data_IF_654042461328
#
_entry.id   IF_654042461328
#
_cell.length_a   1.000
_cell.length_b   1.000
_cell.length_c   1.000
_cell.angle_alpha   90.00
_cell.angle_beta   90.00
_cell.angle_gamma   90.00
#
_symmetry.space_group_name_H-M   'P 1'
#
loop_
_entity.id
_entity.type
_entity.pdbx_description
1 polymer ?
#
# COMPACT_ATOMS: atom_id res chain seq x y z
N UNK A 1 -19.50 0.29 8.92
CA UNK A 1 -20.10 0.06 8.00
C UNK A 1 -19.62 -1.51 8.18
N UNK A 2 -21.27 -2.29 7.74
CA UNK A 2 -21.14 -3.76 7.61
C UNK A 2 -20.74 -4.49 6.69
N UNK A 3 -19.41 -4.72 7.01
CA UNK A 3 -18.71 -5.72 5.68
C UNK A 3 -19.32 -7.00 5.09
N UNK A 4 -20.61 -7.51 5.20
CA UNK A 4 -21.52 -8.44 4.91
C UNK A 4 -22.57 -7.88 4.03
N UNK A 5 -23.02 -6.70 3.99
CA UNK A 5 -24.15 -5.59 3.17
C UNK A 5 -23.81 -5.12 2.05
N UNK A 6 -22.61 -5.22 1.38
CA UNK A 6 -22.39 -4.52 0.02
C UNK A 6 -22.22 -5.36 -0.93
N UNK A 7 -23.08 -4.68 -2.13
CA UNK A 7 -23.08 -5.62 -3.46
C UNK A 7 -21.77 -5.13 -4.32
N UNK A 8 -21.66 -5.94 -5.30
CA UNK A 8 -20.65 -6.92 -5.71
C UNK A 8 -21.04 -6.38 -7.41
N UNK A 9 -20.15 -5.28 -8.02
CA UNK A 9 -20.42 -5.42 -9.38
C UNK A 9 -19.28 -6.49 -9.96
N UNK A 10 -19.86 -7.00 -11.36
CA UNK A 10 -19.05 -8.11 -11.84
C UNK A 10 -18.50 -7.39 -13.91
N UNK A 11 -17.42 -7.09 -13.88
CA UNK A 11 -17.45 -7.01 -15.45
C UNK A 11 -17.15 -8.21 -15.47
N UNK A 12 -18.15 -9.17 -16.80
CA UNK A 12 -17.48 -10.14 -17.34
C UNK A 12 -17.04 -9.59 -18.38
N UNK A 13 -15.33 -9.93 -18.60
CA UNK A 13 -14.69 -9.67 -19.68
C UNK A 13 -14.42 -11.01 -20.77
N UNK A 14 -14.85 -10.54 -21.65
CA UNK A 14 -14.58 -11.50 -23.14
C UNK A 14 -13.57 -12.53 -22.89
N UNK A 15 -13.50 -13.87 -23.14
CA UNK A 15 -12.67 -14.81 -22.96
C UNK A 15 -11.03 -13.91 -22.57
N UNK A 16 -10.02 -14.77 -21.92
CA UNK A 16 -9.17 -13.87 -22.49
C UNK A 16 -7.92 -13.95 -23.50
N UNK A 17 -7.91 -13.33 -24.32
CA UNK A 17 -7.31 -12.69 -25.83
C UNK A 17 -6.09 -12.33 -25.80
N UNK A 18 -5.80 -12.33 -24.73
CA UNK A 18 -4.57 -11.47 -24.27
C UNK A 18 -4.53 -9.77 -24.59
N UNK A 19 -5.96 -9.42 -24.46
CA UNK A 19 -6.21 -8.02 -24.31
C UNK A 19 -5.58 -7.34 -22.81
N UNK A 20 -4.90 -6.69 -22.71
CA UNK A 20 -5.15 -5.57 -21.55
C UNK A 20 -5.92 -4.85 -21.02
N UNK A 21 -6.49 -5.20 -19.79
CA UNK A 21 -7.52 -4.53 -19.33
C UNK A 21 -7.72 -3.21 -19.87
N UNK A 22 -9.03 -3.23 -20.27
CA UNK A 22 -9.26 -1.45 -20.54
C UNK A 22 -9.45 -1.13 -19.23
N UNK A 23 -9.10 0.41 -19.40
CA UNK A 23 -8.89 1.48 -18.21
C UNK A 23 -10.38 1.22 -17.77
N UNK A 24 -10.45 1.20 -16.15
CA UNK A 24 -11.61 0.96 -15.50
C UNK A 24 -12.42 2.52 -15.56
N UNK A 25 -13.60 2.39 -15.87
CA UNK A 25 -14.35 3.27 -15.70
C UNK A 25 -14.73 3.91 -14.55
N UNK A 26 -14.59 5.07 -14.51
CA UNK A 26 -15.25 6.16 -13.36
C UNK A 26 -16.18 5.30 -12.17
N UNK A 27 -16.14 5.56 -11.14
CA UNK A 27 -17.34 5.10 -10.52
C UNK A 27 -18.59 5.35 -10.53
N UNK A 28 -18.57 6.23 -11.20
CA UNK A 28 -19.72 6.82 -11.74
C UNK A 28 -20.21 6.10 -13.40
N UNK A 29 -19.20 5.60 -13.82
CA UNK A 29 -19.94 4.78 -14.88
C UNK A 29 -20.42 3.51 -15.07
N UNK A 30 -19.29 3.22 -13.97
CA UNK A 30 -19.39 1.56 -13.16
C UNK A 30 -20.81 1.79 -12.49
N UNK A 31 -21.51 2.13 -12.01
CA UNK A 31 -22.90 2.63 -11.36
C UNK A 31 -24.19 3.05 -12.47
N UNK A 32 -23.60 3.08 -13.78
CA UNK A 32 -24.56 2.72 -14.77
C UNK A 32 -24.48 1.95 -15.49
N UNK A 33 -23.79 0.65 -15.70
CA UNK A 33 -23.68 0.16 -16.55
C UNK A 33 -23.52 -1.35 -16.33
N UNK A 34 -23.24 -1.51 -14.93
CA UNK A 34 -23.52 -2.82 -14.77
C UNK A 34 -24.65 -3.46 -13.43
N UNK A 35 -25.17 -4.43 -13.55
CA UNK A 35 -25.97 -4.40 -12.29
C UNK A 35 -25.63 -5.05 -11.27
N UNK A 36 -25.81 -4.59 -10.46
CA UNK A 36 -25.01 -4.49 -8.81
C UNK A 36 -25.72 -6.30 -8.18
N UNK A 37 -24.88 -7.48 -8.18
CA UNK A 37 -25.41 -8.71 -8.04
C UNK A 37 -25.38 -8.97 -6.35
N UNK A 38 -25.87 -9.52 -5.69
CA UNK A 38 -25.52 -10.09 -4.51
C UNK A 38 -24.63 -11.15 -4.63
N UNK A 39 -23.76 -11.44 -3.64
CA UNK A 39 -22.44 -12.58 -3.48
C UNK A 39 -22.95 -13.61 -4.11
N UNK A 40 -24.21 -13.94 -2.97
CA UNK A 40 -24.47 -15.35 -3.72
C UNK A 40 -24.69 -16.23 -4.94
N UNK A 41 -25.24 -15.16 -5.69
CA UNK A 41 -25.17 -15.62 -7.12
C UNK A 41 -23.66 -16.05 -7.95
N UNK A 42 -22.51 -15.31 -7.02
CA UNK A 42 -21.39 -15.56 -7.60
C UNK A 42 -20.93 -17.10 -6.72
N UNK A 43 -21.54 -17.64 -6.02
CA UNK A 43 -21.10 -18.39 -4.96
C UNK A 43 -21.20 -19.95 -6.07
N UNK A 44 -20.24 -21.07 -5.94
CA UNK A 44 -20.29 -22.29 -6.73
C UNK A 44 -19.75 -22.28 -8.14
N UNK A 45 -18.81 -21.30 -8.82
CA UNK A 45 -17.46 -21.18 -9.45
C UNK A 45 -16.60 -21.65 -8.85
N UNK A 46 -15.92 -22.58 -9.55
CA UNK A 46 -14.55 -23.44 -8.64
C UNK A 46 -12.99 -22.39 -8.76
N UNK A 47 -13.09 -21.68 -9.74
CA UNK A 47 -12.04 -20.72 -9.82
C UNK A 47 -12.69 -19.45 -8.79
N UNK A 48 -13.44 -19.07 -8.42
CA UNK A 48 -13.79 -17.99 -7.25
C UNK A 48 -13.32 -18.53 -6.07
N UNK A 49 -14.24 -19.45 -5.55
CA UNK A 49 -13.45 -20.63 -4.65
C UNK A 49 -12.19 -20.39 -4.30
N UNK A 50 -12.22 -20.76 -5.21
CA UNK A 50 -10.20 -21.16 -4.79
C UNK A 50 -9.50 -19.87 -4.79
N UNK A 51 -9.98 -18.74 -5.61
CA UNK A 51 -9.35 -17.79 -5.36
C UNK A 51 -9.70 -16.63 -4.24
N UNK A 52 -11.20 -16.79 -3.20
CA UNK A 52 -11.39 -16.61 -2.07
C UNK A 52 -10.66 -17.19 -1.12
N UNK A 53 -10.34 -18.33 -1.28
CA UNK A 53 -9.71 -19.26 -0.27
C UNK A 53 -8.40 -18.81 -0.47
N UNK A 54 -7.54 -18.32 -1.24
CA UNK A 54 -5.84 -17.91 -1.15
C UNK A 54 -6.32 -16.59 -0.50
N UNK A 55 -7.48 -15.82 -1.12
CA UNK A 55 -7.36 -14.39 -0.19
C UNK A 55 -7.63 -14.30 1.57
N UNK A 56 -8.60 -15.38 1.67
CA UNK A 56 -9.18 -15.85 3.23
C UNK A 56 -8.10 -16.06 4.01
N UNK A 57 -7.24 -17.24 3.70
CA UNK A 57 -6.42 -18.07 4.31
C UNK A 57 -5.25 -17.51 4.24
N UNK A 58 -4.50 -16.52 3.07
CA UNK A 58 -2.98 -16.14 3.07
C UNK A 58 -3.31 -14.86 3.97
N UNK A 59 -3.82 -14.89 5.22
CA UNK A 59 -4.30 -13.50 5.89
C UNK A 59 -3.82 -13.71 7.22
N UNK A 60 -3.75 -12.74 8.27
CA UNK A 60 -3.51 -12.94 9.38
C UNK A 60 -4.66 -12.16 10.25
N UNK A 61 -5.29 -10.66 9.52
CA UNK A 61 -6.30 -9.91 10.09
C UNK A 61 -7.04 -10.92 10.23
N UNK A 62 -8.16 -10.45 11.80
CA UNK A 62 -9.45 -10.69 11.53
C UNK A 62 -10.20 -9.89 11.77
N UNK A 63 -11.81 -9.84 11.48
CA UNK A 63 -13.02 -9.26 10.68
C UNK A 63 -13.90 -9.86 12.02
N UNK A 64 -14.60 -9.79 13.14
CA UNK A 64 -15.45 -10.07 13.61
C UNK A 64 -16.68 -9.01 13.93
N UNK A 65 -17.70 -9.37 14.39
CA UNK A 65 -19.10 -8.62 15.06
C UNK A 65 -18.64 -8.90 16.62
N UNK A 66 -18.51 -7.73 17.17
CA UNK A 66 -18.69 -7.55 19.00
C UNK A 66 -20.33 -7.89 19.14
N UNK A 67 -20.14 -9.08 19.86
CA UNK A 67 -21.30 -9.45 20.69
C UNK A 67 -21.72 -8.21 21.79
N UNK A 68 -21.32 -7.55 22.23
CA UNK A 68 -21.46 -6.80 23.33
C UNK A 68 -22.42 -5.63 22.68
N UNK A 69 -21.13 -5.34 21.71
CA UNK A 69 -21.55 -3.80 21.24
C UNK A 69 -22.62 -3.73 20.00
N UNK A 70 -22.38 -4.72 19.55
CA UNK A 70 -23.32 -4.80 17.76
C UNK A 70 -21.80 -4.38 17.02
N UNK A 71 -20.86 -3.99 17.01
CA UNK A 71 -20.10 -3.27 15.86
C UNK A 71 -19.06 -4.24 15.82
N UNK A 72 -18.78 -3.86 14.51
CA UNK A 72 -17.64 -4.24 13.58
C UNK A 72 -16.06 -4.75 14.38
N UNK A 73 -15.44 -5.16 14.97
CA UNK A 73 -14.16 -5.16 15.27
C UNK A 73 -13.34 -5.69 14.23
N UNK A 74 -11.68 -4.74 13.54
CA UNK A 74 -10.96 -5.53 13.30
C UNK A 74 -9.44 -5.46 13.52
N UNK A 75 -8.68 -6.24 13.58
CA UNK A 75 -7.35 -6.50 13.79
C UNK A 75 -6.73 -7.24 13.14
N UNK A 76 -5.65 -6.21 12.90
CA UNK A 76 -4.39 -7.25 12.27
C UNK A 76 -3.84 -5.60 11.07
N UNK A 77 -2.94 -5.77 10.14
CA UNK A 77 -2.60 -5.12 8.88
C UNK A 77 -3.89 -4.60 8.54
N UNK A 78 -4.09 -3.23 8.10
CA UNK A 78 -4.90 -2.60 7.10
C UNK A 78 -5.10 -3.00 5.34
N UNK A 79 -4.29 -3.56 5.17
CA UNK A 79 -3.99 -4.20 3.77
C UNK A 79 -5.05 -5.32 3.75
N UNK A 80 -4.68 -6.26 4.90
CA UNK A 80 -4.83 -7.45 5.54
C UNK A 80 -6.57 -7.32 5.45
N UNK A 81 -6.92 -6.91 6.84
CA UNK A 81 -8.36 -6.37 7.03
C UNK A 81 -9.12 -5.98 5.77
N UNK A 82 -8.87 -5.39 5.03
CA UNK A 82 -9.30 -4.67 3.61
C UNK A 82 -9.87 -5.90 2.64
N UNK A 83 -8.52 -7.31 2.32
CA UNK A 83 -8.89 -8.34 2.02
C UNK A 83 -9.73 -9.52 2.38
N UNK A 84 -9.92 -9.32 4.04
CA UNK A 84 -10.91 -9.83 5.04
C UNK A 84 -12.47 -9.42 4.80
N UNK A 85 -12.63 -7.87 4.60
CA UNK A 85 -13.90 -7.45 4.38
C UNK A 85 -14.39 -7.74 3.14
N UNK A 86 -13.35 -8.21 2.19
CA UNK A 86 -13.91 -8.75 0.58
C UNK A 86 -14.75 -9.50 0.64
N UNK A 87 -13.46 -10.46 1.55
CA UNK A 87 -13.50 -12.11 1.58
C UNK A 87 -15.37 -12.20 2.05
N UNK A 88 -15.42 -11.28 3.06
CA UNK A 88 -16.23 -11.69 3.91
C UNK A 88 -18.00 -11.15 3.40
N UNK A 89 -17.90 -10.23 2.52
CA UNK A 89 -19.14 -9.92 1.64
C UNK A 89 -19.30 -11.66 0.37
N UNK A 90 -18.61 -12.13 0.51
CA UNK A 90 -19.01 -13.71 -0.32
C UNK A 90 -19.48 -14.62 0.65
N UNK A 91 -19.69 -13.99 2.59
CA UNK A 91 -19.38 -15.38 3.41
C UNK A 91 -18.44 -15.89 3.05
N UNK A 92 -17.13 -15.15 3.51
CA UNK A 92 -15.68 -16.64 3.15
C UNK A 92 -15.17 -15.53 4.27
N UNK A 93 -15.41 -16.16 5.41
CA UNK A 93 -14.26 -15.26 6.98
C UNK A 93 -13.34 -16.14 6.98
N UNK A 94 -11.90 -16.67 7.31
CA UNK A 94 -11.30 -17.32 7.94
C UNK A 94 -11.94 -17.89 8.99
N UNK A 95 -11.95 -17.33 10.23
CA UNK A 95 -12.55 -17.86 11.04
C UNK A 95 -13.90 -18.65 11.24
N UNK A 96 -14.85 -18.44 10.23
CA UNK A 96 -15.79 -19.60 10.14
C UNK A 96 -15.11 -21.13 9.84
N UNK A 97 -14.24 -21.03 8.76
CA UNK A 97 -13.44 -22.22 8.29
C UNK A 97 -12.85 -22.64 9.06
N UNK A 98 -11.61 -22.26 10.14
CA UNK A 98 -10.82 -22.33 11.12
C UNK A 98 -11.29 -22.68 12.09
N UNK A 99 -12.35 -22.91 12.84
CA UNK A 99 -12.46 -22.53 14.10
C UNK A 99 -13.96 -23.13 14.56
N UNK A 100 -14.16 -23.84 15.56
CA UNK A 100 -15.00 -24.82 15.77
C UNK A 100 -15.24 -26.16 16.20
N UNK A 101 -15.73 -26.59 16.46
CA UNK A 101 -15.68 -28.55 16.89
C UNK A 101 -14.69 -29.15 15.68
N UNK A 102 -15.39 -29.18 15.09
CA UNK A 102 -14.91 -29.48 13.48
C UNK A 102 -14.62 -29.23 12.08
N UNK A 103 -13.80 -28.00 12.02
CA UNK A 103 -13.14 -27.21 11.55
C UNK A 103 -13.05 -27.93 9.95
N UNK A 104 -13.11 -27.22 8.64
CA UNK A 104 -12.84 -27.82 7.43
C UNK A 104 -11.64 -27.59 7.31
N UNK A 105 -10.94 -26.43 7.72
CA UNK A 105 -9.12 -25.94 7.27
C UNK A 105 -9.03 -26.02 8.67
N UNK A 106 -7.88 -26.44 9.17
CA UNK A 106 -6.49 -26.03 9.77
C UNK A 106 -4.89 -25.48 9.41
N UNK A 107 -4.53 -24.65 9.74
CA UNK A 107 -3.10 -24.02 9.82
C UNK A 107 -2.30 -25.14 10.28
N UNK A 108 -1.22 -25.44 8.92
CA UNK A 108 -0.28 -25.96 9.46
C UNK A 108 0.93 -25.09 9.86
N UNK A 109 1.53 -24.22 8.82
CA UNK A 109 2.15 -23.32 8.92
C UNK A 109 2.19 -22.20 8.31
N UNK A 110 3.10 -21.28 8.88
CA UNK A 110 3.19 -20.01 8.32
C UNK A 110 4.74 -19.58 8.11
N UNK A 111 4.78 -18.50 7.09
CA UNK A 111 5.53 -17.70 6.53
C UNK A 111 5.32 -16.03 6.68
N UNK A 112 5.35 -15.52 7.42
CA UNK A 112 4.77 -14.39 7.95
C UNK A 112 5.40 -13.17 6.24
N UNK A 113 4.83 -12.02 6.77
CA UNK A 113 5.08 -11.31 5.40
C UNK A 113 6.78 -10.81 6.07
N UNK A 114 7.45 -10.53 4.57
CA UNK A 114 9.28 -10.40 5.10
C UNK A 114 9.15 -9.22 3.73
N UNK A 115 9.44 -7.99 4.29
CA UNK A 115 9.99 -6.65 3.61
C UNK A 115 11.23 -6.70 2.34
N UNK A 116 11.72 -7.99 2.67
CA UNK A 116 13.14 -8.06 1.31
C UNK A 116 12.45 -9.06 0.59
N UNK A 117 11.62 -9.90 1.34
CA UNK A 117 11.29 -11.18 0.12
C UNK A 117 9.82 -10.53 -0.36
N UNK A 118 8.95 -9.90 0.52
CA UNK A 118 7.70 -9.09 -0.12
C UNK A 118 6.69 -9.63 -0.48
N UNK A 119 6.59 -11.29 0.18
CA UNK A 119 5.60 -12.14 -0.17
C UNK A 119 5.14 -12.69 1.11
N UNK A 120 3.89 -13.43 1.32
CA UNK A 120 3.47 -14.20 2.62
C UNK A 120 3.35 -15.58 2.10
N UNK A 121 3.44 -17.05 3.15
CA UNK A 121 2.73 -18.22 2.58
C UNK A 121 2.39 -18.86 3.88
N UNK A 122 1.19 -19.02 3.37
CA UNK A 122 0.10 -19.81 5.06
C UNK A 122 0.04 -21.18 4.31
N UNK A 123 0.30 -22.34 5.24
CA UNK A 123 -0.01 -23.74 4.73
C UNK A 123 -0.91 -24.46 5.23
N UNK A 124 -2.49 -25.03 4.90
CA UNK A 124 -3.78 -25.32 5.39
C UNK A 124 -3.95 -26.37 5.07
N UNK A 125 -4.68 -27.34 5.57
CA UNK A 125 -5.38 -29.06 5.37
C UNK A 125 -6.57 -28.83 5.13
N UNK A 126 -7.27 -29.20 4.53
CA UNK A 126 -8.56 -29.34 4.09
C UNK A 126 -9.09 -30.99 4.16
N UNK A 127 -9.89 -31.00 5.11
CA UNK A 127 -10.68 -32.40 5.61
C UNK A 127 -11.67 -32.39 4.90
N UNK A 128 -12.43 -31.81 4.39
CA UNK A 128 -13.60 -31.75 3.19
C UNK A 128 -13.36 -32.29 2.01
N UNK A 129 -12.40 -32.14 1.04
CA UNK A 129 -11.36 -32.63 0.12
C UNK A 129 -11.60 -34.26 -0.18
N UNK A 130 -12.08 -34.88 0.71
CA UNK A 130 -12.19 -36.34 0.58
C UNK A 130 -12.32 -37.17 -0.69
N UNK A 131 -11.54 -37.57 -1.18
CA UNK A 131 -11.07 -38.24 -1.98
C UNK A 131 -10.72 -39.65 -1.11
N UNK A 132 -10.44 -40.79 -1.53
CA UNK A 132 -9.97 -42.25 -0.78
C UNK A 132 -8.79 -41.91 0.12
N UNK A 133 -7.81 -40.58 0.10
CA UNK A 133 -6.68 -40.35 0.86
C UNK A 133 -7.17 -39.26 2.17
N UNK A 134 -8.02 -38.69 2.17
CA UNK A 134 -8.79 -37.86 3.86
C UNK A 134 -8.60 -36.97 4.15
N UNK A 135 -7.35 -36.09 3.06
CA UNK A 135 -7.33 -34.69 3.13
C UNK A 135 -6.32 -33.63 2.41
N UNK A 136 -6.49 -32.93 1.74
CA UNK A 136 -5.35 -32.11 0.92
C UNK A 136 -5.08 -31.59 1.78
N UNK A 137 -3.60 -30.67 1.31
CA UNK A 137 -2.79 -29.83 1.92
C UNK A 137 -2.33 -29.09 0.45
N UNK A 138 -2.54 -27.74 1.24
CA UNK A 138 -2.56 -26.46 0.16
C UNK A 138 -1.24 -25.11 1.03
N UNK A 139 -0.36 -24.97 0.04
CA UNK A 139 0.44 -23.32 0.09
C UNK A 139 -0.38 -22.80 -0.24
N UNK A 140 -0.91 -21.27 0.49
CA UNK A 140 -1.49 -19.99 -0.16
C UNK A 140 -0.30 -18.84 0.07
N UNK A 141 0.18 -18.22 -1.09
CA UNK A 141 0.56 -16.80 -1.30
C UNK A 141 0.47 -15.63 -1.58
N UNK A 142 0.51 -14.92 -0.97
CA UNK A 142 -0.11 -13.26 -1.76
C UNK A 142 1.41 -12.55 -1.61
N UNK A 143 1.53 -11.22 -2.02
CA UNK A 143 2.49 -10.84 -2.06
C UNK A 143 2.78 -9.56 -3.55
N UNK A 144 3.80 -8.77 -3.76
CA UNK A 144 4.11 -7.83 -4.68
C UNK A 144 4.07 -8.64 -6.05
N UNK A 145 3.54 -8.09 -6.72
CA UNK A 145 3.29 -8.69 -8.19
C UNK A 145 5.04 -9.51 -8.83
N UNK A 146 5.60 -9.24 -8.76
CA UNK A 146 6.90 -9.44 -9.26
C UNK A 146 7.74 -10.59 -8.71
N UNK A 147 7.32 -10.75 -6.92
CA UNK A 147 7.58 -11.64 -6.47
C UNK A 147 6.96 -12.70 -6.26
N UNK A 148 5.59 -12.46 -6.45
CA UNK A 148 5.46 -13.80 -6.45
C UNK A 148 4.97 -14.62 -7.95
N UNK A 149 5.64 -13.62 -9.02
CA UNK A 149 5.51 -14.20 -10.16
C UNK A 149 6.69 -15.29 -10.49
N UNK A 150 8.25 -14.41 -10.00
CA UNK A 150 9.28 -15.44 -9.47
C UNK A 150 9.24 -16.82 -9.24
N UNK A 151 8.00 -17.01 -8.43
CA UNK A 151 7.60 -18.34 -7.85
C UNK A 151 6.24 -19.04 -8.79
N UNK A 152 5.83 -18.28 -9.98
CA UNK A 152 4.75 -19.23 -10.17
C UNK A 152 5.36 -19.89 -11.40
N UNK A 153 5.20 -21.16 -11.90
CA UNK A 153 4.96 -21.95 -12.74
C UNK A 153 3.85 -22.24 -13.83
N UNK A 154 3.08 -21.81 -13.26
CA UNK A 154 1.80 -22.41 -13.40
C UNK A 154 0.39 -20.82 -13.92
N UNK A 155 -0.39 -20.78 -14.73
CA UNK A 155 -1.29 -19.69 -14.55
C UNK A 155 -2.79 -20.66 -14.81
N UNK A 156 -3.92 -20.34 -13.81
CA UNK A 156 -5.06 -20.26 -13.64
C UNK A 156 -5.90 -19.63 -14.46
N UNK A 157 -6.67 -20.05 -15.41
CA UNK A 157 -8.11 -19.58 -16.28
C UNK A 157 -8.90 -20.56 -16.46
N UNK A 158 -9.74 -19.53 -15.46
CA UNK A 158 -11.13 -20.58 -14.78
C UNK A 158 -11.23 -22.02 -14.45
N UNK A 159 -11.26 -22.58 -15.06
CA UNK A 159 -11.46 -24.39 -14.93
C UNK A 159 -10.05 -25.16 -15.66
N UNK A 160 -9.21 -23.99 -16.07
CA UNK A 160 -7.90 -24.82 -16.83
C UNK A 160 -6.80 -24.18 -15.81
N UNK A 161 -5.63 -25.57 -15.74
CA UNK A 161 -4.44 -24.54 -15.69
C UNK A 161 -3.62 -24.75 -16.58
N UNK A 162 -2.71 -23.69 -17.07
CA UNK A 162 -1.87 -23.65 -18.08
C UNK A 162 -0.46 -23.25 -17.57
N UNK A 163 0.45 -23.64 -18.37
CA UNK A 163 2.41 -23.48 -17.82
C UNK A 163 2.28 -21.50 -17.93
N UNK A 164 2.97 -20.98 -17.33
CA UNK A 164 3.30 -19.53 -17.43
C UNK A 164 4.48 -19.55 -18.29
N UNK A 165 4.60 -18.28 -19.14
CA UNK A 165 5.07 -17.77 -20.10
C UNK A 165 5.40 -16.75 -20.29
N UNK A 166 6.88 -16.11 -20.51
CA UNK A 166 6.99 -14.94 -20.60
C UNK A 166 6.01 -13.55 -20.99
N UNK A 167 4.99 -14.73 -22.08
CA UNK A 167 3.83 -13.42 -22.65
C UNK A 167 2.94 -13.20 -21.62
N UNK A 168 2.74 -14.40 -20.96
CA UNK A 168 1.60 -14.28 -20.20
C UNK A 168 2.27 -13.38 -19.08
N UNK A 169 3.07 -13.27 -18.35
CA UNK A 169 3.80 -12.64 -17.41
C UNK A 169 3.70 -11.38 -17.81
N UNK A 170 4.38 -10.96 -19.18
CA UNK A 170 3.82 -9.67 -19.67
C UNK A 170 3.00 -9.32 -19.43
N UNK A 171 1.64 -9.54 -19.81
CA UNK A 171 0.21 -9.24 -19.85
C UNK A 171 -0.30 -9.55 -17.97
N UNK A 172 0.42 -10.03 -17.38
CA UNK A 172 0.24 -9.73 -15.64
C UNK A 172 0.78 -8.71 -15.35
N UNK A 173 1.65 -8.29 -15.71
CA UNK A 173 2.61 -6.85 -15.24
C UNK A 173 2.03 -5.88 -15.89
N UNK A 174 1.78 -6.10 -17.15
CA UNK A 174 0.62 -4.82 -17.98
C UNK A 174 -0.67 -4.08 -17.27
N UNK A 175 -1.73 -5.49 -16.81
CA UNK A 175 -2.86 -5.34 -15.97
C UNK A 175 -2.53 -4.88 -14.49
N UNK A 176 -0.88 -5.23 -13.71
CA UNK A 176 -0.51 -4.46 -12.63
C UNK A 176 -0.21 -3.22 -12.77
N UNK A 177 0.13 -3.15 -13.92
CA UNK A 177 0.51 -1.51 -14.35
C UNK A 177 -0.72 -0.68 -13.85
N UNK A 178 -1.64 -1.13 -14.97
CA UNK A 178 -3.21 -0.51 -15.55
C UNK A 178 -4.13 -0.13 -13.88
N UNK A 179 -3.59 -1.30 -12.99
CA UNK A 179 -4.55 -0.91 -11.87
C UNK A 179 -3.78 0.03 -11.10
N UNK A 180 -2.56 -0.29 -10.91
CA UNK A 180 -1.28 0.65 -10.17
C UNK A 180 -1.70 2.23 -10.67
N UNK A 181 -1.95 2.11 -11.62
CA UNK A 181 -2.37 3.97 -12.28
C UNK A 181 -3.50 4.67 -12.03
N UNK A 182 -4.38 3.92 -11.27
CA UNK A 182 -5.48 4.46 -10.63
C UNK A 182 -5.92 4.27 -9.14
N UNK A 183 -4.05 4.27 -8.78
CA UNK A 183 -3.83 4.75 -7.52
C UNK A 183 -4.08 3.48 -6.45
N UNK A 184 -4.69 2.43 -7.22
CA UNK A 184 -4.52 1.13 -6.27
C UNK A 184 -2.95 0.22 -5.87
N UNK A 185 -3.05 -0.04 -4.57
CA UNK A 185 -1.63 -1.25 -4.24
C UNK A 185 -2.47 -2.29 -4.54
N UNK A 186 -1.38 -3.11 -5.30
CA UNK A 186 -1.92 -4.67 -6.10
C UNK A 186 -1.18 -5.63 -5.84
N UNK A 187 -1.35 -6.70 -5.28
CA UNK A 187 -1.21 -7.81 -4.65
C UNK A 187 -1.47 -9.28 -5.91
N UNK A 188 -0.40 -9.57 -5.58
CA UNK A 188 -0.37 -11.25 -6.22
C UNK A 188 -1.24 -12.20 -5.24
N UNK A 189 -2.09 -13.25 -6.18
CA UNK A 189 -2.91 -14.60 -5.41
C UNK A 189 -2.15 -15.66 -6.53
N UNK A 190 -1.35 -16.31 -5.21
CA UNK A 190 -0.78 -17.33 -5.65
C UNK A 190 -1.31 -18.84 -5.03
N UNK A 191 -0.91 -20.19 -5.62
CA UNK A 191 -1.71 -21.59 -4.70
C UNK A 191 -0.83 -22.75 -5.30
N UNK A 192 -0.38 -23.58 -4.33
CA UNK A 192 0.35 -24.80 -4.63
C UNK A 192 -0.39 -26.19 -4.07
N UNK A 193 -0.54 -26.80 -4.91
CA UNK A 193 -0.94 -28.31 -3.57
C UNK A 193 0.06 -28.91 -2.71
N UNK A 194 0.19 -29.29 -2.13
CA UNK A 194 1.52 -29.63 -1.29
C UNK A 194 1.41 -31.26 -0.87
N UNK A 195 2.18 -32.21 -0.81
CA UNK A 195 2.16 -33.58 -0.73
C UNK A 195 2.42 -33.29 1.37
N UNK A 196 1.46 -34.34 1.52
CA UNK A 196 0.92 -34.52 3.25
C UNK A 196 2.26 -35.42 3.63
N UNK A 197 3.21 -35.77 3.15
CA UNK A 197 4.25 -36.60 3.41
C UNK A 197 5.11 -35.90 4.46
N UNK A 198 5.15 -35.13 5.03
CA UNK A 198 5.77 -33.80 5.64
C UNK A 198 5.36 -33.68 7.01
N UNK A 199 5.76 -34.77 8.11
CA UNK A 199 5.47 -34.12 9.35
C UNK A 199 5.70 -33.07 10.16
N UNK A 200 7.19 -32.51 10.02
CA UNK A 200 7.46 -31.23 10.42
C UNK A 200 7.78 -29.76 9.64
N UNK A 201 6.61 -29.53 9.75
CA UNK A 201 6.46 -27.81 9.20
C UNK A 201 7.12 -26.36 8.95
N UNK A 202 7.68 -26.56 10.70
CA UNK A 202 8.44 -25.63 11.20
C UNK A 202 9.83 -25.89 10.94
N UNK A 203 10.14 -26.88 10.10
CA UNK A 203 11.63 -27.21 9.75
C UNK A 203 11.81 -27.15 8.40
N UNK A 204 10.95 -26.60 7.43
CA UNK A 204 11.24 -26.32 5.86
C UNK A 204 11.13 -25.48 5.36
N UNK A 205 12.55 -24.65 5.14
CA UNK A 205 12.87 -23.61 4.56
C UNK A 205 11.88 -22.79 3.62
N UNK A 206 11.56 -21.57 3.40
CA UNK A 206 10.37 -20.78 2.74
C UNK A 206 11.08 -21.05 1.54
N UNK A 207 12.28 -21.13 0.89
CA UNK A 207 12.51 -21.42 -0.15
C UNK A 207 11.55 -23.06 -1.35
N UNK A 208 11.87 -23.35 -0.59
CA UNK A 208 10.93 -24.90 -0.44
C UNK A 208 9.88 -24.76 -1.07
N UNK A 209 8.81 -23.99 -0.28
CA UNK A 209 7.66 -24.04 0.18
C UNK A 209 7.19 -22.93 -1.12
N UNK A 210 7.92 -22.02 -1.56
CA UNK A 210 7.61 -20.64 -2.31
C UNK A 210 8.06 -20.82 -3.62
N UNK A 211 7.51 -21.95 -4.18
CA UNK A 211 8.19 -22.46 -5.90
C UNK A 211 6.83 -23.55 -6.58
N UNK A 212 7.33 -23.50 -7.74
CA UNK A 212 6.18 -24.09 -8.71
C UNK A 212 4.72 -23.46 -8.03
N UNK A 213 4.77 -22.42 -8.00
CA UNK A 213 3.26 -22.02 -7.49
C UNK A 213 2.11 -21.86 -9.04
N UNK A 214 0.68 -21.83 -8.61
CA UNK A 214 0.12 -21.58 -9.83
C UNK A 214 -0.31 -19.99 -9.24
N UNK A 215 -0.30 -18.94 -10.41
CA UNK A 215 -1.36 -17.78 -10.22
C UNK A 215 -2.51 -17.56 -10.10
N UNK A 216 -3.08 -16.97 -9.73
CA UNK A 216 -4.56 -16.96 -10.04
C UNK A 216 -5.44 -15.65 -10.07
N UNK A 217 -4.52 -14.85 -9.74
CA UNK A 217 -5.03 -13.62 -10.24
C UNK A 217 -4.47 -12.10 -9.14
N UNK A 218 -4.70 -11.41 -9.23
CA UNK A 218 -4.66 -9.55 -8.84
C UNK A 218 -5.37 -9.55 -7.55
N UNK A 219 -5.19 -8.60 -6.83
CA UNK A 219 -6.02 -8.32 -5.93
C UNK A 219 -5.69 -6.63 -5.71
N UNK A 220 -6.44 -5.54 -6.20
CA UNK A 220 -5.95 -3.88 -5.67
C UNK A 220 -6.73 -3.86 -4.83
N UNK A 221 -6.74 -3.05 -3.90
CA UNK A 221 -6.62 -2.36 -2.78
C UNK A 221 -6.69 -0.62 -3.04
N UNK A 222 -7.93 -0.02 -2.71
CA UNK A 222 -8.07 1.13 -2.90
C UNK A 222 -7.63 1.89 -1.15
N UNK A 223 -6.50 2.47 -0.94
CA UNK A 223 -6.72 3.37 -0.17
C UNK A 223 -6.78 4.91 -0.64
N UNK A 224 -7.72 5.73 -0.06
CA UNK A 224 -7.91 7.15 -0.66
C UNK A 224 -6.69 8.05 -0.04
N UNK A 225 -6.46 8.90 -0.47
CA UNK A 225 -5.46 9.83 0.50
C UNK A 225 -7.22 10.84 1.11
N UNK A 226 -6.61 10.99 2.49
CA UNK A 226 -7.79 11.97 3.02
C UNK A 226 -8.51 13.19 2.63
N UNK A 227 -9.24 13.49 2.59
CA UNK A 227 -9.96 14.77 2.05
C UNK A 227 -9.94 15.97 1.82
N UNK A 228 -8.64 15.85 3.23
CA UNK A 228 -8.43 17.55 3.31
C UNK A 228 -6.66 17.79 2.58
N UNK A 229 -6.26 16.78 2.60
CA UNK A 229 -5.30 16.30 2.11
C UNK A 229 -4.36 17.49 0.97
N UNK A 230 -5.44 17.20 0.04
CA UNK A 230 -5.75 18.11 -1.48
C UNK A 230 -5.52 19.73 -0.80
N UNK A 231 -6.16 20.07 -0.42
CA UNK A 231 -6.41 21.41 0.13
C UNK A 231 -5.32 21.64 1.08
N UNK A 232 -4.58 20.98 1.50
CA UNK A 232 -3.66 20.87 2.61
C UNK A 232 -2.18 21.17 1.62
N UNK A 233 -2.31 20.30 0.93
CA UNK A 233 -0.81 20.53 -0.29
C UNK A 233 -1.20 21.67 -0.41
N UNK A 234 -2.32 22.41 -1.48
CA UNK A 234 -2.69 23.71 -1.86
C UNK A 234 -2.08 25.00 -1.21
N UNK A 235 -2.70 24.76 -0.11
CA UNK A 235 -2.22 25.54 1.43
C UNK A 235 -0.61 25.77 1.13
N UNK A 236 0.21 24.86 1.41
CA UNK A 236 1.43 24.69 1.60
C UNK A 236 2.26 25.76 -0.12
N UNK A 237 1.72 24.80 -1.21
CA UNK A 237 2.19 25.92 -2.25
C UNK A 237 1.56 27.52 -2.10
N UNK A 238 0.66 27.57 -1.65
CA UNK A 238 0.73 29.34 -1.34
C UNK A 238 1.30 29.76 -0.21
N UNK A 239 2.12 29.22 0.72
CA UNK A 239 3.05 29.27 1.73
C UNK A 239 4.00 29.49 1.06
N UNK A 240 4.37 29.03 0.17
CA UNK A 240 6.05 28.51 -0.61
C UNK A 240 6.79 27.34 0.02
N UNK A 241 5.75 26.38 -0.01
CA UNK A 241 6.75 25.26 0.55
C UNK A 241 6.33 24.03 -0.20
N UNK A 242 7.19 23.66 -0.74
CA UNK A 242 7.29 22.64 -1.69
C UNK A 242 6.73 20.99 -0.88
N UNK A 243 6.07 20.60 -1.13
CA UNK A 243 5.65 19.35 -0.90
C UNK A 243 6.53 18.27 -1.44
N UNK A 244 7.18 17.34 -0.62
CA UNK A 244 7.88 15.69 -1.57
C UNK A 244 6.94 15.06 -1.07
N UNK A 245 6.55 13.78 -1.86
CA UNK A 245 6.09 12.53 -2.07
C UNK A 245 7.82 11.48 -1.83
N UNK A 246 7.85 10.84 -0.26
CA UNK A 246 8.81 9.71 -0.66
C UNK A 246 7.87 8.29 0.02
N UNK A 247 7.51 7.55 -1.06
CA UNK A 247 6.67 6.41 -0.68
C UNK A 247 7.41 4.81 -0.79
N UNK A 248 7.41 3.91 0.05
CA UNK A 248 8.00 2.31 -0.79
C UNK A 248 6.32 2.11 -1.77
N UNK A 249 5.64 2.76 -2.44
CA UNK A 249 4.48 2.26 -3.08
C UNK A 249 5.17 1.88 -4.57
N UNK A 250 4.28 1.37 -5.24
CA UNK A 250 5.01 1.39 -6.98
C UNK A 250 4.77 2.70 -7.78
N UNK A 251 5.72 2.83 -8.48
CA UNK A 251 5.81 4.58 -9.23
C UNK A 251 4.18 4.75 -9.77
N UNK A 252 3.50 4.16 -10.02
CA UNK A 252 2.30 4.49 -11.22
C UNK A 252 1.46 4.77 -9.75
N UNK A 253 1.49 4.19 -8.72
CA UNK A 253 0.29 4.30 -7.42
C UNK A 253 0.48 5.82 -6.76
N UNK A 254 2.00 5.92 -6.50
CA UNK A 254 2.39 7.81 -5.98
C UNK A 254 2.24 8.00 -7.15
N UNK A 255 2.56 7.91 -8.21
CA UNK A 255 1.87 8.88 -9.74
C UNK A 255 0.60 9.75 -8.71
N UNK A 256 -0.58 8.54 -9.38
CA UNK A 256 -1.69 8.56 -8.86
C UNK A 256 -2.22 9.60 -8.03
N UNK A 257 -1.67 9.13 -6.78
CA UNK A 257 -1.80 9.73 -5.48
C UNK A 257 -1.23 11.09 -5.72
N UNK A 258 -0.46 11.05 -6.12
CA UNK A 258 0.57 12.59 -6.12
C UNK A 258 0.05 13.70 -7.00
N UNK A 259 -1.09 12.88 -7.92
CA UNK A 259 -1.72 14.18 -8.73
C UNK A 259 -3.32 14.12 -8.22
N UNK A 260 -4.06 13.58 -7.01
CA UNK A 260 -4.99 13.64 -6.66
C UNK A 260 -4.66 14.75 -5.61
N UNK A 261 -3.19 14.64 -4.77
CA UNK A 261 -3.59 15.29 -3.75
C UNK A 261 -2.99 17.06 -4.54
N UNK A 262 -2.00 17.41 -5.58
CA UNK A 262 -1.71 17.96 -6.22
C UNK A 262 -0.44 18.41 -5.77
N UNK A 263 0.27 17.22 -5.42
CA UNK A 263 1.84 17.09 -5.55
C UNK A 263 2.32 18.12 -6.88
N UNK A 264 1.40 16.81 -7.75
CA UNK A 264 2.01 16.79 -9.81
C UNK A 264 0.81 17.68 -9.94
N UNK A 265 1.12 18.43 -11.48
CA UNK A 265 0.25 19.18 -11.55
C UNK A 265 -0.76 18.46 -12.83
N UNK A 266 -1.98 18.57 -12.73
CA UNK A 266 -3.18 17.85 -13.31
C UNK A 266 -2.68 17.43 -15.04
N UNK A 267 -1.81 18.56 -15.28
CA UNK A 267 -1.83 18.09 -16.83
C UNK A 267 0.03 17.61 -17.06
N UNK A 268 0.58 17.32 -16.47
CA UNK A 268 2.03 17.00 -16.16
C UNK A 268 1.88 15.91 -17.22
N UNK A 269 0.91 14.81 -18.08
CA UNK A 269 1.18 14.26 -19.29
C UNK A 269 1.35 15.06 -20.32
N UNK A 270 1.57 15.89 -20.48
CA UNK A 270 1.38 16.99 -21.10
C UNK A 270 2.49 17.93 -21.71
N UNK A 271 3.98 17.86 -20.22
CA UNK A 271 5.07 18.07 -20.38
C UNK A 271 5.51 17.02 -21.18
N UNK A 272 7.10 17.63 -21.31
CA UNK A 272 8.26 16.42 -21.82
C UNK A 272 8.71 15.56 -21.23
N UNK A 273 8.94 14.44 -21.63
CA UNK A 273 9.56 13.19 -21.36
C UNK A 273 10.10 13.38 -19.94
N UNK A 274 11.38 14.26 -20.35
CA UNK A 274 12.34 14.84 -19.41
C UNK A 274 12.50 15.09 -18.42
N UNK A 275 10.68 16.36 -18.16
CA UNK A 275 10.78 16.99 -17.13
C UNK A 275 9.78 16.22 -16.27
N UNK A 276 8.96 14.93 -17.12
CA UNK A 276 8.32 13.93 -16.03
C UNK A 276 9.15 13.33 -15.66
N UNK A 277 10.64 12.74 -15.95
CA UNK A 277 11.45 12.07 -15.67
C UNK A 277 12.37 12.66 -14.34
N UNK A 278 12.22 14.44 -14.05
CA UNK A 278 12.89 14.39 -13.49
C UNK A 278 12.01 14.65 -12.38
N UNK A 279 10.78 14.66 -12.48
CA UNK A 279 9.77 14.84 -11.36
C UNK A 279 9.22 13.74 -10.82
N UNK A 280 9.39 12.65 -11.41
CA UNK A 280 9.00 11.31 -11.09
C UNK A 280 10.32 10.24 -10.53
N UNK A 281 10.68 9.88 -9.71
CA UNK A 281 11.58 8.77 -9.62
C UNK A 281 11.38 7.50 -8.65
N UNK A 282 12.37 6.95 -9.42
CA UNK A 282 12.38 5.30 -8.54
C UNK A 282 13.37 5.92 -7.67
N UNK A 283 13.30 4.97 -6.30
CA UNK A 283 14.33 5.11 -5.10
C UNK A 283 15.66 4.78 -5.74
N UNK A 284 15.74 3.38 -7.05
CA UNK A 284 16.91 3.19 -7.76
C UNK A 284 17.13 4.15 -8.46
N UNK A 285 16.76 4.91 -9.40
CA UNK A 285 17.07 6.13 -10.04
C UNK A 285 17.78 6.88 -9.28
N UNK A 286 16.90 7.68 -8.22
CA UNK A 286 17.92 8.60 -7.35
C UNK A 286 18.97 7.88 -6.65
N UNK A 287 18.63 6.66 -6.15
CA UNK A 287 20.04 6.58 -5.36
C UNK A 287 21.36 5.98 -6.03
N UNK A 288 21.00 5.85 -7.80
CA UNK A 288 22.48 5.34 -8.67
C UNK A 288 22.82 7.03 -8.78
N UNK A 289 22.35 8.42 -8.50
CA UNK A 289 22.97 9.40 -8.90
C UNK A 289 24.36 9.46 -8.14
N UNK A 290 25.13 10.14 -7.91
CA UNK A 290 25.91 11.03 -7.34
C UNK A 290 25.43 12.14 -6.36
N UNK A 291 26.24 12.90 -4.99
CA UNK A 291 25.81 13.84 -4.59
C UNK A 291 25.72 15.24 -5.74
N UNK A 292 27.41 15.22 -5.89
CA UNK A 292 26.81 15.89 -7.37
C UNK A 292 26.32 16.14 -8.48
N UNK A 293 25.67 15.00 -8.65
CA UNK A 293 24.77 15.48 -9.87
C UNK A 293 23.07 15.20 -8.98
N UNK A 294 23.23 15.02 -8.10
CA UNK A 294 21.39 15.21 -7.61
C UNK A 294 21.83 16.82 -7.23
N UNK A 295 22.75 17.61 -6.82
CA UNK A 295 23.19 18.93 -6.39
C UNK A 295 22.76 19.83 -7.74
N UNK A 296 23.72 19.18 -8.70
CA UNK A 296 22.73 19.48 -10.46
C UNK A 296 21.67 19.98 -11.11
N UNK A 297 20.64 18.64 -10.52
CA UNK A 297 19.14 18.58 -10.93
C UNK A 297 18.80 20.08 -10.64
N UNK A 298 18.05 20.70 -11.28
CA UNK A 298 17.25 21.76 -11.86
C UNK A 298 16.39 22.28 -10.71
N UNK A 299 15.89 21.03 -10.53
CA UNK A 299 14.62 20.89 -9.04
C UNK A 299 14.89 19.08 -9.10
N UNK A 300 14.63 18.72 -7.51
CA UNK A 300 14.65 17.57 -6.82
C UNK A 300 13.39 17.27 -7.19
N UNK A 301 13.22 16.01 -7.00
CA UNK A 301 12.59 15.04 -7.68
C UNK A 301 11.11 15.58 -6.33
N UNK A 302 9.70 15.55 -6.79
CA UNK A 302 8.71 15.83 -6.18
C UNK A 302 8.08 14.71 -5.69
N UNK A 303 7.92 13.39 -6.42
CA UNK A 303 7.73 11.91 -6.29
C UNK A 303 8.62 10.89 -5.92
N UNK A 304 9.23 10.25 -4.93
CA UNK A 304 10.26 9.17 -5.25
C UNK A 304 9.85 7.92 -4.86
N UNK A 305 9.41 6.96 -5.59
CA UNK A 305 8.54 5.78 -5.54
C UNK A 305 9.82 4.23 -4.83
N UNK A 306 9.07 3.70 -4.40
CA UNK A 306 9.64 2.24 -3.83
C UNK A 306 11.35 2.37 -3.11
N UNK A 307 11.03 3.92 -2.22
CA UNK A 307 12.01 4.24 -1.38
C UNK A 307 12.81 3.08 0.00
N UNK A 308 13.58 3.08 -0.02
CA UNK A 308 14.28 2.70 1.22
C UNK A 308 14.11 3.60 2.44
N UNK A 309 14.77 3.37 3.79
CA UNK A 309 14.96 4.21 5.14
C UNK A 309 16.35 5.57 4.50
N UNK A 310 17.07 4.24 4.08
CA UNK A 310 18.22 5.67 3.43
C UNK A 310 18.03 6.68 2.33
N UNK A 311 17.06 6.32 1.02
CA UNK A 311 16.33 7.21 0.18
C UNK A 311 15.82 8.39 0.32
N UNK A 312 15.17 8.12 1.65
CA UNK A 312 14.53 8.99 2.68
C UNK A 312 15.57 10.28 3.22
N UNK A 313 16.60 9.96 4.28
CA UNK A 313 17.67 10.85 4.37
C UNK A 313 18.63 11.05 3.26
N UNK A 314 18.69 10.46 1.99
CA UNK A 314 19.65 11.23 1.10
C UNK A 314 18.48 12.46 0.63
N UNK A 315 17.75 12.29 0.48
CA UNK A 315 16.45 13.33 0.39
C UNK A 315 16.55 14.58 0.71
N UNK A 316 16.83 14.14 2.65
CA UNK A 316 16.70 15.53 3.16
C UNK A 316 18.17 15.95 3.48
N UNK A 317 18.95 15.31 2.92
CA UNK A 317 20.29 15.76 3.28
C UNK A 317 20.45 16.34 1.37
N UNK A 318 20.23 16.17 0.76
CA UNK A 318 20.08 17.09 -0.78
C UNK A 318 19.71 18.14 -0.80
N UNK A 319 18.15 18.23 0.68
CA UNK A 319 17.59 19.52 0.83
C UNK A 319 18.35 20.78 1.34
N UNK A 320 18.96 20.09 2.35
CA UNK A 320 20.03 20.94 3.42
C UNK A 320 20.99 21.13 2.65
N UNK A 321 21.80 20.89 1.69
CA UNK A 321 22.85 21.12 0.52
C UNK A 321 22.30 22.30 -0.28
N UNK A 322 21.04 22.08 -0.48
CA UNK A 322 20.07 23.33 -1.03
C UNK A 322 19.88 24.54 -0.37
N UNK A 323 20.07 24.36 1.34
CA UNK A 323 19.77 25.42 2.18
C UNK A 323 18.60 25.36 2.37
N UNK A 324 17.80 24.40 2.13
CA UNK A 324 16.64 24.52 2.54
C UNK A 324 15.90 24.15 3.75
N UNK A 325 14.90 24.80 4.52
CA UNK A 325 14.74 24.32 5.81
C UNK A 325 13.63 22.87 5.51
N UNK A 326 13.72 21.94 6.17
CA UNK A 326 13.09 20.49 5.62
C UNK A 326 12.03 19.48 7.19
N UNK A 327 11.07 19.68 6.70
CA UNK A 327 10.05 19.19 7.80
C UNK A 327 9.69 17.89 7.44
N UNK A 328 9.95 16.48 7.83
CA UNK A 328 9.36 15.29 7.60
C UNK A 328 8.51 14.71 8.14
N UNK A 329 7.52 14.07 7.74
CA UNK A 329 6.42 13.13 8.20
C UNK A 329 6.68 11.60 8.46
N UNK A 330 6.36 11.22 8.79
CA UNK A 330 6.53 9.91 8.80
C UNK A 330 5.63 9.04 10.19
N UNK A 331 5.28 7.52 9.81
CA UNK A 331 4.33 6.78 11.23
C UNK A 331 5.69 5.18 10.68
N UNK A 332 6.21 5.02 9.95
CA UNK A 332 7.04 3.90 9.91
C UNK A 332 8.38 4.08 11.41
N UNK A 333 8.67 2.61 11.34
CA UNK A 333 10.22 2.81 11.91
C UNK A 333 11.16 2.95 10.89
N UNK A 334 10.90 2.64 9.91
CA UNK A 334 11.97 2.92 8.21
C UNK A 334 11.91 4.50 8.16
N UNK A 335 10.83 5.08 8.91
CA UNK A 335 11.03 6.48 8.72
C UNK A 335 11.84 7.52 9.63
N UNK A 336 12.38 7.09 11.12
CA UNK A 336 12.99 7.65 11.81
C UNK A 336 14.59 7.66 11.81
N UNK A 337 15.08 7.63 10.63
CA UNK A 337 16.29 8.30 10.55
C UNK A 337 16.58 9.21 9.41
N UNK A 338 14.90 9.35 8.81
CA UNK A 338 14.60 10.84 8.12
C UNK A 338 13.75 11.88 8.81
N UNK A 339 13.39 11.30 9.85
CA UNK A 339 12.50 12.49 11.32
C UNK A 339 13.38 13.04 11.98
N UNK A 340 14.90 11.94 12.16
CA UNK A 340 15.46 12.50 13.34
C UNK A 340 16.51 13.40 12.04
N UNK A 341 16.61 13.37 10.85
CA UNK A 341 17.70 14.09 9.99
C UNK A 341 17.35 15.56 9.73
N UNK A 342 16.13 15.71 9.89
CA UNK A 342 15.43 16.90 9.49
C UNK A 342 15.39 17.63 10.49
N UNK A 343 14.99 18.88 9.60
CA UNK A 343 14.80 20.49 10.67
C UNK A 343 13.93 20.24 11.62
N UNK A 344 12.62 19.80 11.37
CA UNK A 344 11.51 19.20 12.33
C UNK A 344 10.61 18.03 11.80
N UNK A 345 11.25 16.72 12.59
CA UNK A 345 10.26 15.69 12.64
C UNK A 345 9.07 15.84 12.87
N UNK A 346 8.09 15.22 12.39
CA UNK A 346 6.82 15.08 12.86
C UNK A 346 6.19 13.91 12.35
N UNK A 347 6.10 13.10 13.70
CA UNK A 347 5.76 11.40 14.36
C UNK A 347 3.90 12.08 13.97
N UNK A 348 3.30 10.53 13.71
CA UNK A 348 2.10 10.14 14.25
C UNK A 348 1.50 9.72 15.01
N UNK A 349 0.85 10.49 15.78
CA UNK A 349 0.42 9.93 17.18
C UNK A 349 -0.74 8.67 17.37
N UNK A 350 -0.99 8.33 16.12
CA UNK A 350 -2.79 7.11 16.64
C UNK A 350 -1.90 5.95 15.91
N UNK A 351 -1.50 6.04 14.39
CA UNK A 351 -0.92 4.90 13.80
C UNK A 351 0.31 4.83 13.78
N UNK A 352 1.28 5.90 14.42
CA UNK A 352 2.82 5.87 14.26
C UNK A 352 3.39 5.36 15.23
N UNK A 353 4.28 4.02 14.81
CA UNK A 353 5.36 3.63 15.84
C UNK A 353 5.39 4.43 16.76
N UNK A 354 6.66 3.67 18.28
CA UNK A 354 6.77 4.25 18.93
C UNK A 354 8.00 4.74 18.81
N UNK A 355 8.95 4.56 17.83
CA UNK A 355 10.56 4.61 17.17
C UNK A 355 10.22 6.14 16.79
N UNK A 356 8.95 6.03 15.92
CA UNK A 356 8.91 7.20 14.48
C UNK A 356 8.56 7.79 15.53
N UNK A 357 7.42 8.39 17.03
CA UNK A 357 7.15 9.13 17.85
C UNK A 357 8.65 9.60 18.36
N UNK A 358 9.75 8.84 19.23
CA UNK A 358 10.42 9.05 19.77
C UNK A 358 11.97 9.49 19.05
N UNK A 359 11.30 9.75 17.51
CA UNK A 359 12.77 10.21 16.78
C UNK A 359 11.72 11.63 15.97
N UNK A 360 10.47 12.36 16.58
CA UNK A 360 9.69 13.26 16.00
C UNK A 360 10.18 14.37 16.98
N UNK A 361 10.16 15.45 16.42
CA UNK A 361 9.91 17.25 17.33
C UNK A 361 8.52 17.15 17.94
N UNK A 362 7.65 16.99 16.53
CA UNK A 362 6.04 16.97 17.34
C UNK A 362 5.17 15.65 16.41
N UNK A 363 4.80 15.27 17.60
CA UNK A 363 3.28 14.30 17.29
C UNK A 363 2.37 14.83 17.25
N UNK A 364 1.49 14.64 16.00
CA UNK A 364 0.13 14.82 15.91
C UNK A 364 -0.91 13.74 15.92
N UNK A 365 -1.85 14.25 16.81
CA UNK A 365 -3.01 13.98 17.72
C UNK A 365 -3.76 12.92 17.36
N UNK A 366 -4.19 13.63 15.99
CA UNK A 366 -5.14 13.33 14.87
C UNK A 366 -4.46 12.43 13.22
N UNK A 367 -3.18 12.28 13.40
CA UNK A 367 -2.92 11.61 12.40
C UNK A 367 -3.00 12.33 10.64
N UNK A 368 -3.85 14.04 11.19
CA UNK A 368 -4.04 14.93 9.99
C UNK A 368 -2.64 15.66 9.38
N UNK A 369 -2.37 15.48 8.20
CA UNK A 369 -1.50 16.17 7.38
C UNK A 369 -1.80 17.76 7.72
N UNK A 370 -2.94 18.31 7.60
CA UNK A 370 -3.53 19.21 7.17
C UNK A 370 -3.51 20.01 8.52
N UNK A 371 -3.44 19.26 9.69
CA UNK A 371 -3.06 20.07 11.29
C UNK A 371 -1.47 20.51 11.07
N UNK A 372 -0.51 20.11 10.30
CA UNK A 372 0.66 20.68 10.10
C UNK A 372 0.81 21.93 9.70
N UNK A 373 -0.38 22.11 8.60
CA UNK A 373 -0.47 24.18 8.28
C UNK A 373 -0.80 24.83 9.89
N UNK A 374 -1.85 24.16 10.53
CA UNK A 374 -2.04 25.07 11.65
C UNK A 374 -0.34 25.28 12.75
N UNK A 375 -0.28 24.45 12.87
CA UNK A 375 1.62 24.25 13.10
C UNK A 375 2.18 25.78 12.98
N UNK A 376 2.60 25.41 11.71
CA UNK A 376 3.15 26.35 10.54
C UNK A 376 2.53 27.61 10.72
N UNK A 377 1.21 28.05 10.65
CA UNK A 377 0.81 29.63 10.93
C UNK A 377 0.87 29.75 12.44
N UNK A 378 0.91 29.14 13.18
CA UNK A 378 1.31 29.46 14.76
C UNK A 378 2.65 29.73 15.26
N UNK A 379 3.56 29.01 14.71
CA UNK A 379 4.74 29.21 14.30
C UNK A 379 5.19 30.41 13.42
N UNK A 380 4.59 30.72 12.33
CA UNK A 380 4.99 32.12 11.64
C UNK A 380 4.62 33.04 12.85
N UNK A 381 3.20 33.17 13.13
CA UNK A 381 2.86 34.23 14.37
C UNK A 381 3.58 34.34 15.13
N UNK A 382 3.94 32.97 16.01
CA UNK A 382 4.87 33.97 17.35
C UNK A 382 6.46 33.79 16.82
N UNK A 383 6.69 33.95 15.41
CA UNK A 383 8.31 34.14 15.15
C UNK A 383 8.36 35.56 15.32
N UNK A 384 6.89 36.20 14.09
CA UNK A 384 6.28 37.54 13.97
C UNK A 384 6.00 38.16 15.28
N UNK A 385 5.54 37.57 16.60
CA UNK A 385 5.04 38.01 17.89
C UNK A 385 6.22 38.87 18.25
N UNK A 386 8.14 37.76 18.38
CA UNK A 386 9.15 37.86 18.82
C UNK A 386 9.76 38.85 17.92
N UNK A 387 9.71 39.05 16.65
CA UNK A 387 9.81 40.28 16.34
C UNK A 387 9.38 41.45 16.75
N UNK A 388 8.45 41.65 16.67
CA UNK A 388 7.72 42.97 17.76
C UNK A 388 8.39 43.23 18.78
N UNK A 389 8.44 41.73 19.75
CA UNK A 389 9.07 42.43 20.81
C UNK A 389 10.45 43.02 21.23
N UNK A 390 11.42 42.15 20.10
CA UNK A 390 12.83 42.60 19.63
C UNK A 390 12.64 44.08 19.36
N UNK A 391 12.09 44.34 18.54
CA UNK A 391 12.14 45.72 17.91
C UNK A 391 11.22 46.41 18.72
N UNK A 392 10.60 46.25 19.66
CA UNK A 392 10.14 47.33 20.79
C UNK A 392 11.16 47.44 22.24
N UNK A 393 12.19 46.73 22.29
CA UNK A 393 13.05 46.54 22.83
C UNK A 393 13.97 47.31 22.22
N UNK A 394 14.75 47.08 21.40
CA UNK A 394 15.63 48.06 20.50
C UNK A 394 15.18 49.52 20.48
N UNK A 395 14.35 49.92 20.70
CA UNK A 395 13.55 51.50 20.63
C UNK A 395 13.64 51.44 21.58
N UNK A 396 13.26 51.06 23.29
CA UNK A 396 13.28 51.38 24.13
C UNK A 396 15.06 51.78 24.90
N UNK A 397 16.02 50.64 24.13
CA UNK A 397 17.47 50.70 24.26
C UNK A 397 18.31 51.83 23.87
N UNK A 398 17.38 52.26 22.88
CA UNK A 398 17.86 53.25 22.05
C UNK A 398 18.29 54.48 22.90
N UNK A 399 19.73 54.85 22.78
CA UNK A 399 19.78 55.95 24.15
C UNK A 399 18.95 57.45 23.37
N UNK A 400 18.38 58.16 24.02
CA UNK A 400 18.14 59.97 23.03
C UNK A 400 19.75 60.28 22.65
N UNK A 401 19.88 59.91 21.34
CA UNK A 401 20.94 60.88 20.58
C UNK A 401 20.03 62.47 20.09
N UNK A 402 20.24 62.85 21.28
CA UNK A 402 20.22 64.32 21.07
C UNK A 402 22.19 65.42 21.41
#
# INVERSE_FOLDING_TARGET
MDPTSAEISFEADPPFDGAPCKAPKTQAQRQAESPWLPASEFTGKEFLTQYLNIATFCNLASVHRNRETEQWDARGDPTEIAIQVFTSRFNWGRRKFTFGDNPPWAQLAEYPFDSDVKRMTVIYRNFDSGGEKGCAEWAFMKGAVEKVLEACTAIQYADKTAPMDAEQEGIILKNMEVLASQGLRVLALAKRSWDPRTEDWGLIPRENVEREMTFFGLIGLYDPPRVETAGAVKACHRAGITVHMLTGDHKQTAWAIAIDVGILPPRVNQLSPDVISSMVMTATQFDHLSDEAIDDLPVLPLVIARCTPQTKVRMVEALHRRKKFVAMTGDGVNDSPALKRADVGIGMGMAGSDVAKDASDIVLTDDNFASILNAIEEGRRMFDNIKKVIHFLIILDAPNIY
#
